data_IF_130281705028
#
_entry.id   IF_130281705028
#
_cell.length_a   1.000
_cell.length_b   1.000
_cell.length_c   1.000
_cell.angle_alpha   90.00
_cell.angle_beta   90.00
_cell.angle_gamma   90.00
#
_symmetry.space_group_name_H-M   'P 1'
#
loop_
_entity.id
_entity.type
_entity.pdbx_description
1 polymer ?
#
# COMPACT_ATOMS: atom_id res chain seq x y z
N UNK A 1 10.43 4.37 -16.04
CA UNK A 1 10.25 3.00 -15.50
C UNK A 1 10.76 2.14 -16.19
N UNK A 2 11.68 1.45 -15.56
CA UNK A 2 12.85 0.20 -16.18
C UNK A 2 12.51 -0.90 -17.24
N UNK A 3 10.93 -1.50 -16.85
CA UNK A 3 10.37 -2.38 -17.51
C UNK A 3 8.83 -2.37 -17.93
N UNK A 4 8.68 -0.95 -18.12
CA UNK A 4 7.37 -1.17 -18.96
C UNK A 4 5.86 -0.87 -18.27
N UNK A 5 6.05 -1.82 -16.89
CA UNK A 5 4.74 -1.31 -15.89
C UNK A 5 4.09 -0.29 -15.53
N UNK A 6 2.77 -0.16 -15.22
CA UNK A 6 2.20 0.77 -15.14
C UNK A 6 1.50 0.47 -13.97
N UNK A 7 1.98 1.36 -13.00
CA UNK A 7 2.03 1.39 -11.30
C UNK A 7 1.01 2.48 -11.22
N UNK A 8 -0.16 2.54 -10.40
CA UNK A 8 -0.82 3.31 -9.92
C UNK A 8 -1.38 3.13 -8.42
N UNK A 9 -1.53 3.84 -7.80
CA UNK A 9 -1.68 4.32 -6.22
C UNK A 9 -2.89 4.71 -5.86
N UNK A 10 -3.54 4.03 -5.07
CA UNK A 10 -4.51 4.08 -4.20
C UNK A 10 -4.67 4.39 -2.81
N UNK A 11 -4.85 5.89 -2.15
CA UNK A 11 -4.54 6.16 -0.68
C UNK A 11 -6.12 6.15 -0.15
N UNK A 12 -5.96 5.88 0.67
CA UNK A 12 -7.69 5.80 1.55
C UNK A 12 -7.24 7.15 2.58
N UNK A 13 -6.55 6.98 3.21
CA UNK A 13 -6.55 8.16 4.15
C UNK A 13 -5.52 9.13 3.73
N UNK A 14 -5.73 10.38 4.33
CA UNK A 14 -4.89 12.02 4.47
C UNK A 14 -3.79 11.96 5.30
N UNK A 15 -3.68 10.74 6.04
CA UNK A 15 -3.08 10.86 7.59
C UNK A 15 -2.89 12.07 8.39
N UNK A 16 -4.63 12.14 8.57
CA UNK A 16 -4.54 13.77 9.19
C UNK A 16 -4.73 13.65 10.44
N UNK A 17 -4.93 12.45 11.11
CA UNK A 17 -4.59 11.82 12.97
C UNK A 17 -3.42 11.93 13.32
N UNK A 18 -2.32 11.43 12.19
CA UNK A 18 -1.19 11.31 12.55
C UNK A 18 -0.07 12.13 13.07
N UNK A 19 1.17 11.76 13.62
CA UNK A 19 2.34 12.34 14.35
C UNK A 19 1.81 13.36 15.25
N UNK A 20 2.90 13.81 16.48
CA UNK A 20 3.00 13.86 17.47
C UNK A 20 2.99 15.41 17.24
N UNK A 21 3.71 16.07 16.73
CA UNK A 21 4.21 17.80 16.25
C UNK A 21 3.05 18.72 16.55
N UNK A 22 3.31 19.64 16.61
CA UNK A 22 2.52 21.27 16.56
C UNK A 22 1.55 21.37 15.28
N UNK A 23 1.94 20.85 14.18
CA UNK A 23 1.18 20.99 12.96
C UNK A 23 -0.20 21.11 12.89
N UNK A 24 -0.91 22.04 12.29
CA UNK A 24 -2.23 22.39 12.39
C UNK A 24 -2.87 21.71 11.47
N UNK A 25 -3.88 20.42 12.42
CA UNK A 25 -4.40 19.24 11.67
C UNK A 25 -5.25 19.64 10.29
N UNK A 26 -5.53 20.60 10.45
CA UNK A 26 -6.46 21.24 9.09
C UNK A 26 -5.41 21.29 8.07
N UNK A 27 -4.45 21.67 8.15
CA UNK A 27 -3.15 21.53 6.94
C UNK A 27 -2.80 20.33 6.63
N UNK A 28 -2.66 19.06 7.28
CA UNK A 28 -1.96 18.15 7.10
C UNK A 28 -1.95 17.08 5.90
N UNK A 29 -4.01 17.35 5.59
CA UNK A 29 -3.99 16.59 4.78
C UNK A 29 -3.68 17.06 3.36
N UNK A 30 -3.36 18.38 3.17
CA UNK A 30 -3.15 18.67 1.86
C UNK A 30 -1.40 18.44 1.63
N UNK A 31 -0.86 18.99 2.87
CA UNK A 31 1.20 18.59 2.69
C UNK A 31 0.98 17.38 3.07
N UNK A 32 0.63 16.17 3.26
CA UNK A 32 0.80 14.62 2.97
C UNK A 32 0.17 14.28 1.67
N UNK A 33 -0.74 14.85 0.95
CA UNK A 33 -1.24 14.57 -0.12
C UNK A 33 0.28 15.08 -1.24
N UNK A 34 0.65 15.99 -0.99
CA UNK A 34 2.12 16.93 -1.51
C UNK A 34 3.17 15.35 -1.48
N UNK A 35 3.58 15.41 -0.51
CA UNK A 35 4.20 14.76 -0.07
C UNK A 35 4.43 13.29 -0.56
N UNK A 36 3.35 12.82 -0.42
CA UNK A 36 3.06 11.42 -0.81
C UNK A 36 3.06 11.16 -2.75
N UNK A 37 2.61 12.64 -3.21
CA UNK A 37 2.95 12.41 -4.87
C UNK A 37 4.55 12.32 -4.89
N UNK A 38 5.25 13.61 -4.42
CA UNK A 38 6.77 13.54 -4.02
C UNK A 38 7.17 11.95 -4.36
N UNK A 39 6.90 11.74 -3.04
CA UNK A 39 7.40 9.84 -2.75
C UNK A 39 7.25 9.23 -4.23
N UNK A 40 5.79 9.09 -4.39
CA UNK A 40 5.48 8.30 -5.71
C UNK A 40 6.29 8.57 -7.21
N UNK A 41 6.33 10.26 -7.18
CA UNK A 41 7.24 10.45 -8.25
C UNK A 41 8.71 10.23 -8.46
N UNK A 42 9.41 10.16 -7.11
CA UNK A 42 10.64 9.10 -7.01
C UNK A 42 10.91 7.73 -7.44
N UNK A 43 9.94 7.05 -7.28
CA UNK A 43 9.85 5.72 -7.86
C UNK A 43 9.05 5.39 -9.13
N UNK A 44 8.58 6.74 -9.68
CA UNK A 44 8.55 6.88 -11.36
C UNK A 44 7.17 6.43 -11.49
N UNK A 45 5.97 6.39 -10.51
CA UNK A 45 4.43 6.60 -10.09
C UNK A 45 4.04 7.87 -10.39
N UNK A 46 3.49 8.29 -11.51
CA UNK A 46 2.57 9.05 -11.63
C UNK A 46 1.41 8.93 -11.28
N UNK A 47 0.46 8.56 -11.67
CA UNK A 47 -1.01 7.97 -11.13
C UNK A 47 -0.58 7.64 -9.56
N UNK A 48 -1.82 8.90 -8.71
CA UNK A 48 -1.64 8.62 -6.96
C UNK A 48 -3.21 9.24 -7.13
N UNK A 49 -4.08 8.64 -6.94
CA UNK A 49 -5.95 8.46 -6.34
C UNK A 49 -5.87 9.11 -5.27
N UNK A 50 -6.73 9.37 -4.43
CA UNK A 50 -6.85 9.56 -3.22
C UNK A 50 -8.56 9.20 -2.97
N UNK A 51 -8.74 8.50 -1.97
CA UNK A 51 -10.27 8.56 -1.82
C UNK A 51 -10.73 9.56 -0.72
N UNK A 52 -11.95 9.27 -0.27
CA UNK A 52 -12.73 10.78 0.08
C UNK A 52 -13.59 10.05 0.87
N UNK A 53 -13.68 10.56 2.32
CA UNK A 53 -14.75 10.08 3.07
C UNK A 53 -13.81 9.43 4.09
N UNK A 54 -12.77 8.83 4.48
CA UNK A 54 -12.35 8.23 5.19
C UNK A 54 -11.29 8.83 5.76
N UNK A 55 -11.05 8.96 7.65
CA UNK A 55 -10.22 9.70 7.93
C UNK A 55 -9.51 8.49 8.77
N UNK A 56 -8.28 9.42 9.21
CA UNK A 56 -6.89 8.35 9.36
C UNK A 56 -7.43 7.77 11.03
N UNK A 57 -6.78 6.39 11.24
CA UNK A 57 -7.24 5.97 12.17
C UNK A 57 -9.01 5.47 13.18
N UNK A 58 -9.60 5.85 11.70
CA UNK A 58 -11.00 5.03 12.09
C UNK A 58 -11.05 3.92 10.93
N UNK A 59 -10.42 3.57 9.99
CA UNK A 59 -11.05 2.81 8.80
C UNK A 59 -11.25 1.45 9.38
N UNK A 60 -12.51 0.94 8.94
CA UNK A 60 -13.28 0.06 9.01
C UNK A 60 -13.67 -1.16 7.67
N UNK A 61 -13.39 -1.89 6.84
CA UNK A 61 -13.57 -2.58 5.98
C UNK A 61 -15.24 -2.71 5.74
N UNK A 62 -15.96 -1.54 5.37
CA UNK A 62 -17.54 -1.06 5.27
C UNK A 62 -17.65 -1.61 3.45
N UNK A 63 -18.78 -1.72 3.57
CA UNK A 63 -19.46 -1.99 1.91
C UNK A 63 -18.99 -0.48 1.33
N UNK A 64 -19.16 0.63 1.58
CA UNK A 64 -18.24 1.69 0.88
C UNK A 64 -17.12 1.50 0.56
N UNK A 65 -16.28 1.23 1.43
CA UNK A 65 -14.55 1.19 1.20
C UNK A 65 -14.55 -0.01 0.30
N UNK A 66 -15.20 -1.11 -0.14
CA UNK A 66 -15.26 -2.50 -0.80
C UNK A 66 -15.55 -1.99 -1.92
N UNK A 67 -16.82 -1.31 -2.74
CA UNK A 67 -16.82 -0.51 -3.61
C UNK A 67 -16.20 0.93 -4.43
N UNK A 68 -15.54 1.25 -3.38
CA UNK A 68 -14.38 2.35 -3.97
C UNK A 68 -13.14 1.62 -4.64
N UNK A 69 -12.67 0.72 -3.44
CA UNK A 69 -12.05 -0.14 -3.81
C UNK A 69 -12.21 -1.14 -5.17
N UNK A 70 -13.03 -1.10 -5.47
CA UNK A 70 -13.55 -2.25 -6.38
C UNK A 70 -13.85 -1.31 -8.00
N UNK A 71 -14.60 -0.14 -7.17
CA UNK A 71 -14.60 1.08 -8.42
C UNK A 71 -13.11 1.46 -8.92
N UNK A 72 -11.92 1.15 -8.38
CA UNK A 72 -10.38 1.59 -8.47
C UNK A 72 -9.82 0.49 -9.22
N UNK A 73 -9.88 -0.99 -8.79
CA UNK A 73 -9.91 -1.76 -9.62
C UNK A 73 -10.34 -1.93 -11.00
N UNK A 74 -11.87 -1.64 -10.98
CA UNK A 74 -12.17 -1.84 -12.39
C UNK A 74 -11.92 -0.97 -13.50
N UNK A 75 -11.35 1.01 -13.22
CA UNK A 75 -10.71 1.70 -13.31
C UNK A 75 -9.66 1.43 -14.20
N UNK A 76 -8.50 0.86 -13.31
CA UNK A 76 -7.25 1.17 -13.29
C UNK A 76 -6.84 -0.07 -14.25
N UNK A 77 -7.68 -1.06 -14.21
CA UNK A 77 -7.59 -3.10 -14.48
C UNK A 77 -5.98 -3.66 -14.28
N UNK A 78 -5.88 -3.70 -12.79
CA UNK A 78 -4.35 -4.10 -12.22
C UNK A 78 -4.37 -5.49 -12.46
N UNK A 79 -3.02 -5.82 -12.97
CA UNK A 79 -2.85 -7.62 -13.31
C UNK A 79 -2.27 -7.79 -11.72
N UNK A 80 -1.81 -6.79 -10.78
CA UNK A 80 -1.37 -6.93 -9.78
C UNK A 80 -2.04 -6.16 -8.50
N UNK A 81 -2.76 -6.54 -7.38
CA UNK A 81 -2.78 -5.30 -6.51
C UNK A 81 -1.30 -6.06 -5.76
N UNK A 82 -0.65 -4.59 -4.95
CA UNK A 82 -0.24 -4.97 -3.21
C UNK A 82 -0.73 -3.90 -2.41
N UNK A 83 -1.03 -4.95 -1.14
CA UNK A 83 -1.64 -3.93 -0.28
C UNK A 83 -1.20 -4.64 1.10
N UNK A 84 -1.54 -4.01 1.98
CA UNK A 84 -1.56 -4.70 3.25
C UNK A 84 -2.15 -5.87 3.89
N UNK A 85 -1.40 -6.57 4.77
CA UNK A 85 -1.99 -8.09 5.01
C UNK A 85 -3.12 -7.68 6.00
N UNK A 86 -4.12 -8.52 5.62
CA UNK A 86 -5.58 -9.00 6.67
C UNK A 86 -5.33 -9.28 8.04
N UNK A 87 -4.63 -9.81 7.92
CA UNK A 87 -3.80 -10.91 9.10
C UNK A 87 -2.92 -10.38 9.92
N UNK A 88 -3.27 -10.31 11.14
CA UNK A 88 -2.64 -9.61 12.30
C UNK A 88 -1.31 -10.35 12.71
N UNK A 89 -0.12 -9.71 12.68
CA UNK A 89 1.24 -10.77 13.08
C UNK A 89 1.41 -9.98 14.17
N UNK A 90 0.92 -11.47 15.34
CA UNK A 90 0.64 -11.16 16.93
C UNK A 90 2.43 -11.20 17.76
N UNK A 91 3.12 -11.50 16.98
CA UNK A 91 4.45 -11.07 17.21
C UNK A 91 4.96 -9.65 17.65
N UNK A 92 4.67 -8.84 16.34
CA UNK A 92 4.97 -7.61 15.99
C UNK A 92 3.90 -6.68 16.07
N UNK A 93 3.14 -5.83 17.29
CA UNK A 93 1.79 -5.46 17.12
C UNK A 93 2.19 -3.73 16.50
N UNK A 94 3.36 -3.36 16.89
CA UNK A 94 3.14 -1.81 16.24
C UNK A 94 3.59 -2.32 15.00
N UNK A 95 3.14 -1.27 14.41
CA UNK A 95 3.76 -1.05 12.64
C UNK A 95 2.38 -1.87 11.83
N UNK A 96 3.13 -3.28 11.04
CA UNK A 96 2.19 -3.57 10.06
C UNK A 96 0.73 -4.04 10.83
N UNK A 97 0.59 -4.04 11.87
CA UNK A 97 -0.48 -4.65 12.44
C UNK A 97 -1.64 -3.42 12.93
N UNK A 98 -1.76 -2.24 12.39
CA UNK A 98 -2.32 -1.17 12.63
C UNK A 98 -3.58 -1.32 12.38
N UNK A 99 -4.30 -0.97 13.09
CA UNK A 99 -6.35 -1.08 12.69
C UNK A 99 -6.73 -1.12 11.42
N UNK A 100 -6.34 0.17 10.60
CA UNK A 100 -6.28 0.81 9.29
C UNK A 100 -5.79 -0.08 8.44
N UNK A 101 -4.39 -0.17 8.40
CA UNK A 101 -3.96 -1.69 7.51
C UNK A 101 -4.22 -2.84 7.52
N UNK A 102 -5.40 -3.27 8.68
CA UNK A 102 -5.78 -4.90 8.58
C UNK A 102 -6.90 -4.19 7.57
N UNK A 103 -7.80 -3.20 8.03
CA UNK A 103 -8.95 -3.24 7.06
C UNK A 103 -8.73 -2.50 5.69
N UNK A 104 -7.90 -1.72 5.37
CA UNK A 104 -7.95 -1.60 4.05
C UNK A 104 -7.19 -3.21 3.07
N UNK A 105 -6.78 -3.85 4.05
CA UNK A 105 -6.11 -4.91 3.85
C UNK A 105 -7.46 -5.93 3.61
N UNK A 106 -8.27 -6.09 4.28
CA UNK A 106 -9.46 -6.92 4.47
C UNK A 106 -10.51 -6.32 3.31
N UNK A 107 -10.67 -5.27 3.14
CA UNK A 107 -11.77 -4.46 2.03
C UNK A 107 -10.87 -4.48 0.71
N UNK A 108 -9.37 -4.59 0.61
CA UNK A 108 -8.93 -4.76 -1.09
C UNK A 108 -8.92 -6.30 -1.03
N UNK A 109 -8.80 -7.06 -0.36
CA UNK A 109 -8.93 -8.52 -0.39
C UNK A 109 -10.46 -8.91 -1.17
N UNK A 110 -11.03 -8.27 -0.15
CA UNK A 110 -12.86 -8.60 -0.24
C UNK A 110 -13.37 -8.21 -2.32
N UNK A 111 -12.66 -6.57 -2.14
CA UNK A 111 -12.62 -6.31 -3.79
C UNK A 111 -11.96 -6.99 -5.03
N UNK A 112 -10.59 -7.26 -4.46
CA UNK A 112 -10.26 -8.63 -5.38
C UNK A 112 -11.14 -9.57 -5.66
N UNK A 113 -11.33 -10.45 -4.74
CA UNK A 113 -12.90 -11.55 -4.06
C UNK A 113 -13.56 -11.36 -3.39
N UNK A 114 -14.61 -11.84 -3.87
CA UNK A 114 -15.49 -11.50 -5.42
C UNK A 114 -15.67 -9.96 -6.41
N UNK A 115 -15.57 -9.18 -5.28
CA UNK A 115 -16.74 -7.88 -6.35
C UNK A 115 -16.24 -7.81 -7.47
N UNK A 116 -14.77 -7.33 -7.55
CA UNK A 116 -14.48 -6.98 -9.05
C UNK A 116 -14.29 -7.46 -10.05
N UNK A 117 -14.18 -8.53 -10.24
CA UNK A 117 -14.90 -10.21 -11.32
C UNK A 117 -16.62 -9.80 -11.04
N UNK A 118 -17.39 -10.17 -10.32
CA UNK A 118 -18.48 -9.80 -10.25
C UNK A 118 -19.85 -8.95 -10.81
N UNK A 119 -20.45 -9.26 -11.77
CA UNK A 119 -21.02 -7.63 -12.43
C UNK A 119 -21.94 -7.34 -11.39
N UNK A 120 -22.71 -8.47 -10.68
CA UNK A 120 -23.81 -7.99 -9.59
C UNK A 120 -23.21 -7.45 -7.93
N UNK A 121 -21.85 -7.49 -8.12
CA UNK A 121 -21.32 -6.78 -6.53
C UNK A 121 -21.62 -5.37 -7.44
N UNK A 122 -21.50 -4.12 -6.29
CA UNK A 122 -22.06 -2.97 -6.77
C UNK A 122 -22.21 -2.82 -8.23
N UNK A 123 -23.56 -3.08 -8.55
CA UNK A 123 -24.25 -2.61 -9.80
C UNK A 123 -24.06 -1.42 -10.30
N UNK A 124 -23.93 -0.49 -9.37
CA UNK A 124 -24.26 0.86 -9.85
C UNK A 124 -22.54 1.33 -10.45
N UNK A 125 -21.43 0.34 -10.36
CA UNK A 125 -20.36 0.71 -10.99
C UNK A 125 -20.62 0.31 -12.69
N UNK A 126 -20.96 -0.77 -12.82
CA UNK A 126 -21.36 -1.08 -13.87
C UNK A 126 -22.31 -0.42 -14.99
N UNK A 127 -23.45 0.53 -13.78
CA UNK A 127 -24.30 1.43 -14.76
C UNK A 127 -23.21 2.71 -15.07
N UNK A 128 -22.16 3.37 -14.23
CA UNK A 128 -21.31 3.99 -14.13
C UNK A 128 -20.10 3.71 -15.36
N UNK A 129 -20.56 2.44 -16.23
CA UNK A 129 -19.77 2.10 -17.45
C UNK A 129 -18.07 1.14 -16.57
N UNK A 130 -18.33 0.94 -15.42
CA UNK A 130 -16.93 0.30 -15.09
C UNK A 130 -17.62 -1.49 -15.11
N UNK A 131 -16.82 -2.07 -16.25
CA UNK A 131 -17.00 -3.39 -16.35
C UNK A 131 -15.85 -4.26 -15.06
N UNK A 132 -16.76 -5.32 -14.98
CA UNK A 132 -15.70 -6.14 -14.34
C UNK A 132 -14.37 -6.61 -14.69
N UNK A 133 -13.57 -6.58 -13.66
CA UNK A 133 -11.90 -6.89 -13.46
C UNK A 133 -11.41 -7.98 -12.88
N UNK A 134 -10.70 -9.17 -13.89
CA UNK A 134 -9.82 -10.35 -12.74
C UNK A 134 -8.66 -9.59 -12.63
N UNK A 135 -8.42 -9.44 -11.00
CA UNK A 135 -6.91 -9.15 -10.91
C UNK A 135 -6.03 -10.68 -10.62
N UNK A 136 -5.30 -10.98 -10.79
CA UNK A 136 -4.82 -12.05 -11.06
C UNK A 136 -3.81 -12.52 -10.04
N UNK A 137 -3.48 -11.59 -9.55
CA UNK A 137 -2.48 -11.88 -7.84
C UNK A 137 -2.68 -10.96 -6.96
N UNK A 138 -3.00 -10.86 -5.72
CA UNK A 138 -2.73 -10.25 -4.43
C UNK A 138 -1.19 -10.51 -3.98
N UNK A 139 -0.87 -9.56 -3.44
CA UNK A 139 0.55 -9.28 -3.38
C UNK A 139 0.57 -8.68 -1.77
N UNK A 140 0.78 -9.13 -0.44
CA UNK A 140 0.54 -8.63 0.69
C UNK A 140 2.05 -8.21 1.84
N UNK A 141 1.78 -7.23 1.81
CA UNK A 141 3.14 -6.94 2.94
C UNK A 141 2.36 -6.73 4.50
N UNK A 142 3.52 -7.13 5.08
CA UNK A 142 3.67 -7.09 6.89
C UNK A 142 2.40 -8.02 7.71
N UNK A 143 2.17 -9.24 6.73
CA UNK A 143 1.33 -10.10 7.40
C UNK A 143 2.44 -11.48 8.13
N UNK A 144 1.99 -12.52 8.35
CA UNK A 144 2.29 -13.44 9.22
C UNK A 144 3.21 -14.58 8.14
N UNK A 145 4.67 -14.46 8.17
CA UNK A 145 5.08 -15.91 7.17
C UNK A 145 5.06 -15.39 5.95
N UNK A 146 5.50 -14.39 5.47
CA UNK A 146 5.95 -13.85 4.11
C UNK A 146 6.48 -14.97 2.99
N UNK A 147 6.16 -15.52 1.77
CA UNK A 147 6.65 -16.43 1.20
C UNK A 147 7.40 -16.12 -0.05
N UNK A 148 7.79 -14.84 -0.34
CA UNK A 148 8.14 -14.02 -1.41
C UNK A 148 8.82 -13.04 -1.20
N UNK A 149 10.33 -12.83 -1.69
CA UNK A 149 11.18 -11.90 -0.98
C UNK A 149 11.65 -11.25 -2.42
N UNK A 150 11.81 -10.87 -2.51
CA UNK A 150 12.27 -9.38 -3.96
C UNK A 150 13.50 -9.01 -2.88
N UNK A 151 14.34 -9.07 -4.33
CA UNK A 151 16.24 -8.32 -3.85
C UNK A 151 15.70 -6.67 -4.33
N UNK A 152 15.75 -5.80 -3.49
CA UNK A 152 15.72 -4.34 -4.27
C UNK A 152 17.34 -3.54 -3.85
N UNK A 153 17.66 -4.09 -3.76
CA UNK A 153 19.67 -3.85 -3.44
C UNK A 153 19.96 -2.68 -4.25
N UNK A 154 19.44 -2.70 -5.67
CA UNK A 154 19.85 -1.71 -6.36
C UNK A 154 18.86 -0.37 -6.67
N UNK A 155 18.05 -0.90 -6.01
CA UNK A 155 16.68 0.17 -5.89
C UNK A 155 16.26 0.95 -4.38
N UNK A 156 17.73 0.37 -3.71
CA UNK A 156 17.72 1.57 -2.26
C UNK A 156 17.94 2.55 -2.32
N UNK A 157 17.84 3.44 -3.15
CA UNK A 157 18.49 4.99 -3.01
C UNK A 157 17.30 5.32 -3.69
N UNK A 158 16.33 5.19 -4.70
CA UNK A 158 14.66 5.62 -5.34
C UNK A 158 13.87 4.79 -4.13
N UNK A 159 14.22 4.12 -2.84
CA UNK A 159 13.21 3.58 -1.97
C UNK A 159 13.30 5.00 -0.75
N UNK A 160 14.69 5.60 -0.40
CA UNK A 160 15.09 5.95 0.17
C UNK A 160 14.52 7.64 -0.06
N UNK A 161 14.63 7.85 -1.41
CA UNK A 161 14.21 9.00 -1.79
C UNK A 161 12.84 9.55 -1.65
N UNK A 162 12.05 8.34 -2.22
CA UNK A 162 10.40 8.15 -1.80
C UNK A 162 10.24 8.35 -0.39
N UNK A 163 10.52 7.68 0.57
CA UNK A 163 10.37 7.69 2.38
C UNK A 163 10.86 8.88 2.58
N UNK A 164 11.69 9.82 2.13
CA UNK A 164 12.40 10.87 2.58
C UNK A 164 11.57 12.00 2.16
N UNK A 165 10.57 12.03 1.18
CA UNK A 165 9.74 12.91 0.94
C UNK A 165 8.42 13.23 1.53
N UNK A 166 8.11 12.11 2.58
CA UNK A 166 7.66 12.26 4.07
C UNK A 166 8.25 13.05 4.95
N UNK A 167 8.62 14.08 4.54
CA UNK A 167 9.68 15.10 5.37
C UNK A 167 8.87 15.23 6.85
N UNK A 168 7.26 15.48 6.73
CA UNK A 168 6.75 15.85 8.22
C UNK A 168 6.56 14.20 8.72
N UNK A 169 7.06 13.30 8.54
CA UNK A 169 7.27 12.04 9.17
C UNK A 169 8.72 11.56 9.57
N UNK A 170 9.13 11.87 8.68
CA UNK A 170 10.82 11.30 8.52
C UNK A 170 12.14 12.24 8.91
N UNK A 171 11.61 13.33 9.26
CA UNK A 171 12.81 14.32 9.58
C UNK A 171 13.59 13.88 10.71
N UNK A 172 13.11 13.30 11.64
CA UNK A 172 13.14 12.96 13.00
C UNK A 172 13.95 11.83 13.21
N UNK A 173 14.12 11.11 12.28
CA UNK A 173 14.62 9.51 12.59
C UNK A 173 15.48 10.04 11.37
N UNK A 174 16.69 8.32 12.07
CA UNK A 174 17.71 8.09 11.32
C UNK A 174 16.99 6.97 10.30
N UNK A 175 16.72 7.71 8.94
CA UNK A 175 15.61 7.05 8.29
C UNK A 175 16.78 5.91 7.44
N UNK A 176 17.57 5.91 7.06
CA UNK A 176 18.48 5.32 6.41
C UNK A 176 19.16 4.26 7.02
N UNK A 177 19.54 4.11 7.98
CA UNK A 177 20.07 2.93 9.09
C UNK A 177 18.80 2.20 9.36
N UNK A 178 17.68 2.50 9.97
CA UNK A 178 16.48 1.79 10.06
C UNK A 178 16.03 1.16 8.96
N UNK A 179 16.09 1.94 7.93
CA UNK A 179 15.09 1.14 6.30
C UNK A 179 16.24 0.16 6.41
N UNK A 180 17.70 -0.02 6.16
CA UNK A 180 18.84 -0.56 5.66
C UNK A 180 19.11 -1.94 6.92
N UNK A 181 18.80 -1.55 7.62
CA UNK A 181 18.47 -2.74 8.90
C UNK A 181 17.49 -3.61 8.55
N UNK A 182 16.19 -3.24 8.47
CA UNK A 182 15.08 -3.85 7.87
C UNK A 182 15.34 -4.45 6.82
N UNK A 183 15.48 -4.29 6.10
CA UNK A 183 15.64 -4.84 4.71
C UNK A 183 17.03 -6.20 4.83
N UNK A 184 17.70 -6.13 5.33
CA UNK A 184 18.67 -6.34 5.50
C UNK A 184 18.62 -7.76 6.49
N UNK A 185 17.90 -7.80 7.25
CA UNK A 185 16.63 -8.88 8.39
C UNK A 185 15.80 -9.66 6.89
N UNK A 186 15.39 -8.78 6.40
CA UNK A 186 14.43 -9.33 5.59
C UNK A 186 15.08 -10.43 4.50
N UNK A 187 16.23 -9.55 3.97
CA UNK A 187 17.58 -10.75 3.36
C UNK A 187 17.95 -11.64 3.51
N UNK A 188 17.98 -11.87 5.03
CA UNK A 188 18.88 -12.68 5.69
C UNK A 188 18.03 -13.93 6.11
N UNK A 189 16.52 -13.35 6.38
CA UNK A 189 15.33 -14.39 6.71
C UNK A 189 15.07 -15.14 4.79
N UNK A 190 15.25 -14.06 3.61
CA UNK A 190 15.08 -15.21 2.71
C UNK A 190 16.39 -16.00 2.11
N UNK A 191 17.36 -16.09 3.08
CA UNK A 191 18.42 -16.85 2.61
C UNK A 191 18.99 -16.31 1.44
N UNK A 192 19.16 -14.90 1.01
CA UNK A 192 20.27 -14.02 0.19
C UNK A 192 21.22 -13.88 0.02
N UNK A 193 22.17 -13.62 -0.69
CA UNK A 193 23.72 -13.58 0.01
C UNK A 193 23.75 -12.28 0.83
N UNK A 194 24.96 -12.05 1.89
CA UNK A 194 25.39 -11.19 2.53
C UNK A 194 25.65 -10.35 1.67
N UNK A 195 25.11 -8.89 2.13
CA UNK A 195 25.10 -7.34 1.50
C UNK A 195 23.90 -7.21 1.16
N UNK A 196 22.54 -7.96 0.39
CA UNK A 196 21.56 -7.83 -0.09
C UNK A 196 20.58 -7.46 0.82
N UNK A 197 19.59 -6.79 0.25
CA UNK A 197 17.91 -6.00 0.65
C UNK A 197 17.13 -6.64 0.56
N UNK A 198 16.08 -6.49 0.71
CA UNK A 198 15.21 -7.53 0.10
C UNK A 198 13.47 -6.78 0.58
N UNK A 199 12.68 -7.06 0.07
CA UNK A 199 11.55 -6.98 0.50
C UNK A 199 10.56 -8.03 0.91
N UNK A 200 9.70 -8.16 1.62
CA UNK A 200 8.82 -9.47 1.79
C UNK A 200 7.66 -9.04 1.52
N UNK A 201 6.94 -10.25 0.81
CA UNK A 201 5.65 -10.63 0.67
C UNK A 201 4.80 -11.86 0.97
N UNK A 202 3.60 -11.77 1.01
CA UNK A 202 2.51 -12.98 0.75
C UNK A 202 2.32 -13.08 -0.78
N UNK A 203 2.07 -13.84 -1.11
CA UNK A 203 1.36 -13.72 -2.50
C UNK A 203 0.34 -14.97 -3.07
N UNK A 204 -0.63 -14.49 -3.35
CA UNK A 204 -1.54 -15.02 -3.70
C UNK A 204 -2.39 -14.91 -4.98
N UNK A 205 -2.32 -16.25 -6.17
CA UNK A 205 -3.15 -15.96 -7.07
C UNK A 205 -4.18 -16.44 -7.22
N UNK A 206 -5.57 -15.23 -7.98
CA UNK A 206 -6.53 -14.97 -7.75
C UNK A 206 -7.14 -15.67 -8.71
N UNK A 207 -6.47 -16.62 -9.98
CA UNK A 207 -7.46 -17.05 -10.75
C UNK A 207 -7.43 -18.60 -11.03
#
# INVERSE_FOLDING_TARGET
MEDGVAVGYLIVTRGDAGGFDDTARERLPRLREAEQRAAAAAVGVTRVDFLDGYADGTVTPTLDLRRDVTAAIRRFRPDRVLTNSPLRRWEHLAGPSHPDHLAVGEATTCAVYPDARNPFAHPELLAQGLQPWVVREIWYAGGPGPDHAVDITDQIDRKLAAMRAHSSQTDRLDLETWVRDRLTAVADNAGLPSGRLAEAFTVLRTE
#
